data_IF_965172257252
#
_entry.id   IF_965172257252
#
_cell.length_a   1.000
_cell.length_b   1.000
_cell.length_c   1.000
_cell.angle_alpha   90.00
_cell.angle_beta   90.00
_cell.angle_gamma   90.00
#
_symmetry.space_group_name_H-M   'P 1'
#
loop_
_entity.id
_entity.type
_entity.pdbx_description
1 polymer ?
#
# COMPACT_ATOMS: atom_id res chain seq x y z
N UNK A 1 -9.07 12.01 -8.04
CA UNK A 1 -8.68 10.44 -8.26
C UNK A 1 -8.06 9.22 -6.89
N UNK A 2 -8.85 9.71 -5.60
CA UNK A 2 -8.58 9.02 -4.47
C UNK A 2 -9.61 9.62 -3.56
N UNK A 3 -10.25 10.68 -4.56
CA UNK A 3 -11.33 11.76 -3.14
C UNK A 3 -12.67 10.80 -2.79
N UNK A 4 -12.74 9.79 -3.55
CA UNK A 4 -13.86 8.57 -2.76
C UNK A 4 -13.83 7.60 -1.95
N UNK A 5 -12.19 7.55 -1.65
CA UNK A 5 -12.16 5.98 -1.48
C UNK A 5 -12.00 6.51 0.19
N UNK A 6 -12.52 6.04 1.48
CA UNK A 6 -11.94 5.71 2.28
C UNK A 6 -10.86 4.72 2.80
N UNK A 7 -9.47 5.41 2.58
CA UNK A 7 -8.73 4.72 2.67
C UNK A 7 -7.64 5.66 3.22
N UNK A 8 -7.14 5.33 4.20
CA UNK A 8 -6.08 6.14 5.35
C UNK A 8 -4.81 6.57 4.48
N UNK A 9 -4.46 7.87 4.35
CA UNK A 9 -3.22 8.42 3.76
C UNK A 9 -2.89 9.20 4.27
N UNK A 10 -1.44 9.28 4.72
CA UNK A 10 -0.19 9.77 5.46
C UNK A 10 0.60 10.40 4.37
N UNK A 11 0.81 11.87 4.00
CA UNK A 11 1.73 12.21 3.38
C UNK A 11 3.14 12.75 4.48
N UNK A 12 4.33 12.31 4.78
CA UNK A 12 5.24 12.96 5.50
C UNK A 12 6.70 13.31 4.75
N UNK A 13 7.06 14.54 5.13
CA UNK A 13 8.14 14.63 4.69
C UNK A 13 9.26 14.11 5.19
N UNK A 14 10.02 13.35 4.94
CA UNK A 14 10.93 12.03 4.59
C UNK A 14 12.18 12.82 5.96
N UNK A 15 12.45 14.64 5.05
CA UNK A 15 13.44 15.17 5.93
C UNK A 15 12.97 16.09 7.50
N UNK A 16 11.79 15.85 7.26
CA UNK A 16 11.25 16.72 8.41
C UNK A 16 11.46 15.66 9.64
N UNK A 17 11.54 14.46 9.28
CA UNK A 17 10.73 12.96 10.26
C UNK A 17 11.73 12.24 10.01
N UNK A 18 13.19 12.26 10.24
CA UNK A 18 14.14 10.96 9.81
C UNK A 18 14.11 9.92 10.19
N UNK A 19 13.46 10.16 11.27
CA UNK A 19 12.89 8.77 11.57
C UNK A 19 11.98 7.52 10.65
N UNK A 20 10.91 8.27 9.88
CA UNK A 20 9.96 7.64 9.01
C UNK A 20 11.14 7.12 8.30
N UNK A 21 12.07 7.95 7.45
CA UNK A 21 12.86 7.27 6.87
C UNK A 21 14.17 6.36 6.99
N UNK A 22 14.11 6.28 8.33
CA UNK A 22 15.14 4.92 8.23
C UNK A 22 14.22 3.52 8.73
N UNK A 23 12.86 3.79 9.83
CA UNK A 23 11.73 2.80 9.34
C UNK A 23 11.49 2.31 8.27
N UNK A 24 10.88 3.00 7.28
CA UNK A 24 10.25 2.44 6.34
C UNK A 24 11.40 2.19 5.63
N UNK A 25 12.84 2.52 5.87
CA UNK A 25 13.86 2.61 4.47
C UNK A 25 13.79 3.29 3.39
N UNK A 26 13.08 4.43 3.27
CA UNK A 26 13.00 5.40 2.78
C UNK A 26 14.12 6.67 2.19
N UNK A 27 15.02 5.97 1.62
CA UNK A 27 16.06 6.80 1.05
C UNK A 27 16.17 7.67 0.06
N UNK A 28 15.40 7.55 -0.50
CA UNK A 28 14.94 8.70 -1.84
C UNK A 28 12.99 8.81 -2.12
N UNK A 29 13.46 10.46 -2.40
CA UNK A 29 11.85 10.49 -2.87
C UNK A 29 11.64 10.30 -3.98
N UNK A 30 10.54 10.46 -4.52
CA UNK A 30 8.81 10.24 -3.88
C UNK A 30 9.05 8.59 -3.38
N UNK A 31 8.52 8.52 -2.55
CA UNK A 31 8.24 6.80 -2.10
C UNK A 31 7.02 6.78 -1.78
N UNK A 32 6.15 5.48 -2.56
CA UNK A 32 4.66 5.35 -1.98
C UNK A 32 4.79 3.64 -1.61
N UNK A 33 4.64 3.85 0.02
CA UNK A 33 4.02 2.41 0.50
C UNK A 33 2.27 2.00 1.02
N UNK A 34 2.26 0.93 0.67
CA UNK A 34 1.04 0.75 1.02
C UNK A 34 0.90 -0.68 2.30
N UNK A 35 0.34 -0.68 2.69
CA UNK A 35 -0.12 -1.46 3.99
C UNK A 35 -1.63 -2.17 4.12
N UNK A 36 -1.51 -3.27 4.42
CA UNK A 36 -2.78 -3.95 4.79
C UNK A 36 -2.44 -4.93 5.60
N UNK A 37 -3.52 -4.40 6.84
CA UNK A 37 -3.19 -5.66 8.09
C UNK A 37 -1.81 -5.49 8.51
N UNK A 38 -1.23 -4.12 8.73
CA UNK A 38 -0.16 -4.44 9.09
C UNK A 38 1.22 -4.77 8.88
N UNK A 39 1.14 -5.47 7.41
CA UNK A 39 2.15 -6.08 6.36
C UNK A 39 2.22 -4.86 5.28
N UNK A 40 3.13 -4.56 4.67
CA UNK A 40 4.16 -3.54 3.26
C UNK A 40 3.15 -4.49 2.19
N UNK A 41 2.60 -4.69 1.71
CA UNK A 41 2.26 -5.05 0.11
C UNK A 41 2.62 -4.42 -1.21
N UNK A 42 2.59 -3.59 -1.34
CA UNK A 42 3.23 -2.73 -2.58
C UNK A 42 4.02 -1.37 -1.99
N UNK A 43 5.43 -1.48 -3.26
CA UNK A 43 6.31 -0.05 -2.97
C UNK A 43 6.79 0.74 -3.62
N UNK A 44 7.09 1.99 -4.46
CA UNK A 44 7.49 2.37 -5.49
C UNK A 44 7.93 3.62 -4.68
N UNK A 45 9.17 3.82 -5.49
CA UNK A 45 10.14 4.80 -5.33
C UNK A 45 10.48 4.84 -6.91
N UNK A 46 10.75 6.64 -6.76
CA UNK A 46 11.51 7.86 -7.64
C UNK A 46 10.59 7.61 -9.04
N UNK A 47 9.87 6.31 -9.29
CA UNK A 47 9.31 6.39 -10.26
C UNK A 47 7.81 5.99 -9.80
N UNK A 48 6.49 7.10 -10.02
CA UNK A 48 5.23 6.50 -9.52
C UNK A 48 4.44 5.74 -11.07
N UNK A 49 3.92 4.74 -10.73
CA UNK A 49 2.91 4.04 -11.30
C UNK A 49 1.73 4.15 -10.65
N UNK A 50 0.91 5.11 -10.81
CA UNK A 50 -0.71 5.25 -10.54
C UNK A 50 -1.47 4.73 -10.46
N UNK A 51 -1.25 3.91 -11.95
CA UNK A 51 -2.09 2.78 -12.50
C UNK A 51 -2.37 1.68 -12.10
N UNK A 52 -1.14 1.13 -11.77
CA UNK A 52 -0.64 0.00 -10.97
C UNK A 52 -0.71 -0.02 -9.41
N UNK A 53 -1.18 1.53 -9.04
CA UNK A 53 -0.93 1.75 -7.52
C UNK A 53 -2.77 1.74 -7.30
N UNK A 54 -3.41 1.96 -8.20
CA UNK A 54 -5.20 2.26 -8.23
C UNK A 54 -5.25 0.45 -8.36
N UNK A 55 -4.82 -0.04 -9.21
CA UNK A 55 -5.02 -1.52 -9.12
C UNK A 55 -4.77 -2.12 -8.31
N UNK A 56 -4.02 -2.47 -7.38
CA UNK A 56 -3.63 -2.53 -6.29
C UNK A 56 -4.43 -2.60 -4.64
N UNK A 57 -4.59 -0.91 -4.64
CA UNK A 57 -5.52 -0.73 -4.09
C UNK A 57 -7.03 -1.42 -4.00
N UNK A 58 -7.47 -1.26 -5.10
CA UNK A 58 -8.57 -1.95 -5.73
C UNK A 58 -8.95 -3.35 -5.38
N UNK A 59 -7.51 -4.16 -5.84
CA UNK A 59 -7.65 -5.39 -5.54
C UNK A 59 -7.62 -5.95 -3.67
N UNK A 60 -6.85 -5.32 -3.21
CA UNK A 60 -6.89 -5.28 -1.45
C UNK A 60 -8.67 -4.80 -1.54
N UNK A 61 -8.99 -3.95 -1.71
CA UNK A 61 -10.38 -3.27 -1.01
C UNK A 61 -11.43 -4.52 -1.29
N UNK A 62 -11.41 -5.22 -2.30
CA UNK A 62 -12.06 -6.50 -2.67
C UNK A 62 -12.00 -7.51 -1.71
N UNK A 63 -10.37 -7.61 -1.39
CA UNK A 63 -10.26 -8.94 -0.02
C UNK A 63 -11.88 -8.74 0.94
N UNK A 64 -12.36 -9.53 1.17
CA UNK A 64 -14.07 -9.22 1.85
C UNK A 64 -13.75 -10.72 3.02
N UNK A 65 -12.74 -11.58 2.51
CA UNK A 65 -12.89 -12.61 3.26
C UNK A 65 -11.63 -13.25 3.35
N UNK A 66 -10.92 -13.73 4.61
CA UNK A 66 -9.76 -14.69 4.32
C UNK A 66 -10.13 -16.00 3.49
N UNK A 67 -9.07 -16.08 2.50
CA UNK A 67 -9.81 -17.21 1.49
C UNK A 67 -9.23 -18.18 1.93
N UNK A 68 -10.71 -18.92 2.43
CA UNK A 68 -10.50 -20.21 3.35
C UNK A 68 -10.11 -21.24 2.42
N UNK A 69 -8.68 -21.18 2.13
CA UNK A 69 -8.49 -22.46 1.12
C UNK A 69 -9.18 -23.68 1.07
N UNK A 70 -9.50 -24.24 2.02
CA UNK A 70 -10.41 -25.50 2.27
C UNK A 70 -11.16 -25.51 1.70
N UNK A 71 -12.21 -24.21 1.01
CA UNK A 71 -13.21 -24.39 -0.01
C UNK A 71 -12.95 -24.40 -1.34
N UNK A 72 -11.55 -24.25 -1.85
CA UNK A 72 -11.32 -24.46 -3.02
C UNK A 72 -11.25 -25.92 -3.57
N UNK A 73 -11.40 -26.60 -2.56
CA UNK A 73 -10.92 -28.34 -2.83
C UNK A 73 -12.22 -29.10 -2.45
N UNK A 74 -12.97 -28.65 -2.15
CA UNK A 74 -14.90 -29.04 -1.67
C UNK A 74 -14.98 -29.27 -2.80
N UNK A 75 -15.64 -30.32 -3.65
CA UNK A 75 -16.20 -30.82 -5.03
C UNK A 75 -17.32 -31.55 -4.82
#
# INVERSE_FOLDING_TARGET
MFEDTDLPMLALDAFEVPEVAGTFQVMTAPAILVFYQGKEVHRQARFIDFDRLQMIIQNYQAITEPTNYTDLFTN
#
